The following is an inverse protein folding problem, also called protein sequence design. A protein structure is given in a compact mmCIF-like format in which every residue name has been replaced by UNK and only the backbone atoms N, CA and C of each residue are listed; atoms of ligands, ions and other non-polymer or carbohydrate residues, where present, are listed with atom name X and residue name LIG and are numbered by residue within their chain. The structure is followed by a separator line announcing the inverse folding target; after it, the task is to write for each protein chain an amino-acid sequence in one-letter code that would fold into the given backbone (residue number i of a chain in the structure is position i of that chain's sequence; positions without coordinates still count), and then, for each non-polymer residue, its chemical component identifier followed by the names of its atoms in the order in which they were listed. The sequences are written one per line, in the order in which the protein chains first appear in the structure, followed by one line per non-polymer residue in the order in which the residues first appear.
data_IF_476145685849
#
_entry.id   IF_476145685849
#
_cell.length_a   1.000
_cell.length_b   1.000
_cell.length_c   1.000
_cell.angle_alpha   90.00
_cell.angle_beta   90.00
_cell.angle_gamma   90.00
#
_symmetry.space_group_name_H-M   'P 1'
#
loop_
_entity.id
_entity.type
_entity.pdbx_description
1 polymer ?
#
# COMPACT_ATOMS: atom_id res chain seq x y z
N UNK A 1 25.06 4.68 -6.42
CA UNK A 1 24.38 3.32 -6.32
C UNK A 1 23.22 3.46 -6.88
N UNK A 2 22.74 3.10 -8.32
CA UNK A 2 21.03 3.32 -7.96
C UNK A 2 20.57 2.26 -7.26
N UNK A 3 19.52 2.88 -6.91
CA UNK A 3 18.20 1.88 -5.92
C UNK A 3 17.81 1.25 -6.29
N UNK A 4 17.71 -0.29 -6.78
CA UNK A 4 16.84 -1.40 -7.10
C UNK A 4 15.52 -1.61 -6.91
N UNK A 5 14.51 -1.75 -7.74
CA UNK A 5 13.45 -1.88 -7.30
C UNK A 5 13.14 -2.82 -6.12
N UNK A 6 13.62 -3.50 -5.80
CA UNK A 6 13.63 -4.57 -5.00
C UNK A 6 14.09 -3.88 -3.32
N UNK A 7 15.17 -3.47 -3.33
CA UNK A 7 15.78 -2.53 -2.51
C UNK A 7 14.33 -1.98 -2.00
N UNK A 8 13.86 -1.38 -2.73
CA UNK A 8 12.71 0.02 -2.37
C UNK A 8 11.62 -1.24 -1.85
N UNK A 9 11.40 -2.34 -2.43
CA UNK A 9 9.95 -3.25 -1.85
C UNK A 9 10.12 -3.70 -0.65
N UNK A 10 12.17 -4.02 -0.08
CA UNK A 10 12.35 -4.36 1.10
C UNK A 10 12.19 -3.47 2.30
N UNK A 11 12.68 -2.05 1.82
CA UNK A 11 12.36 -1.16 2.58
C UNK A 11 10.87 -1.06 3.06
N UNK A 12 9.97 -1.01 1.99
CA UNK A 12 8.35 -0.93 2.54
C UNK A 12 7.87 -2.13 2.71
N UNK A 13 8.60 -3.14 3.08
CA UNK A 13 8.27 -4.72 3.64
C UNK A 13 8.70 -4.57 5.10
N UNK A 14 9.51 -3.96 5.30
CA UNK A 14 9.91 -3.65 6.51
C UNK A 14 9.61 -2.56 7.43
N UNK A 15 8.98 -1.33 6.73
CA UNK A 15 8.41 -0.09 7.13
C UNK A 15 7.20 -0.54 7.75
N UNK A 16 6.16 -1.26 6.59
CA UNK A 16 5.27 -1.78 6.80
C UNK A 16 4.73 -2.77 8.14
N UNK A 17 5.82 -3.65 8.27
CA UNK A 17 5.74 -4.80 9.26
C UNK A 17 6.12 -3.66 10.76
N UNK A 18 6.42 -2.76 10.93
CA UNK A 18 7.01 -1.88 12.36
C UNK A 18 5.41 -1.16 12.38
N UNK A 19 4.73 -0.33 11.14
CA UNK A 19 3.39 -0.15 11.46
C UNK A 19 2.36 -1.29 11.79
N UNK A 20 2.59 -2.06 11.09
CA UNK A 20 1.08 -2.92 11.14
C UNK A 20 1.49 -3.58 12.66
N UNK A 21 2.66 -3.77 12.88
CA UNK A 21 3.08 -4.30 14.97
C UNK A 21 2.89 -3.30 15.71
N UNK A 22 2.93 -2.05 15.43
CA UNK A 22 2.39 -1.27 16.17
C UNK A 22 1.19 -1.29 16.37
N UNK A 23 0.31 -1.08 14.77
CA UNK A 23 -1.18 -1.48 14.57
C UNK A 23 -2.01 -2.41 15.63
N UNK A 24 -1.50 -3.56 15.70
CA UNK A 24 -1.79 -4.68 16.45
C UNK A 24 -1.53 -4.74 18.07
N UNK A 25 -0.31 -4.08 18.18
CA UNK A 25 0.05 -4.45 19.42
C UNK A 25 -0.37 -3.05 20.22
N UNK A 26 -0.69 -1.80 19.90
CA UNK A 26 -1.03 -0.23 20.35
C UNK A 26 -1.66 0.27 19.64
N UNK A 27 -3.04 -0.26 19.73
CA UNK A 27 -4.26 0.43 18.90
C UNK A 27 -4.87 1.56 19.56
N UNK A 28 -4.58 1.53 21.39
CA UNK A 28 -5.31 2.82 22.08
C UNK A 28 -4.21 3.97 22.06
N UNK A 29 -3.01 3.63 21.77
CA UNK A 29 -2.00 4.60 22.21
C UNK A 29 -1.82 5.60 20.81
N UNK A 30 -1.92 4.80 19.49
CA UNK A 30 -1.37 6.08 18.58
C UNK A 30 -2.55 6.51 17.93
N UNK A 31 -3.76 5.37 17.92
CA UNK A 31 -4.88 5.81 17.22
C UNK A 31 -6.20 6.96 17.72
N UNK A 32 -6.21 6.77 18.92
CA UNK A 32 -6.96 8.05 19.91
C UNK A 32 -6.68 8.61 19.56
N UNK A 33 -7.86 9.30 18.44
CA UNK A 33 -7.82 11.08 18.54
C UNK A 33 -6.77 11.51 18.08
N UNK A 34 -5.45 11.18 18.42
CA UNK A 34 -4.09 12.41 18.07
C UNK A 34 -3.85 12.01 16.50
N UNK A 35 -3.96 10.94 15.77
CA UNK A 35 -3.16 10.93 14.25
C UNK A 35 -4.66 11.12 14.06
N UNK A 36 -6.00 10.58 13.96
CA UNK A 36 -6.86 11.48 13.36
C UNK A 36 -6.94 13.32 13.46
N UNK A 37 -6.94 13.96 14.38
CA UNK A 37 -6.43 15.40 14.87
C UNK A 37 -5.21 15.56 13.87
N UNK A 38 -4.05 14.79 13.96
CA UNK A 38 -3.12 15.76 12.92
C UNK A 38 -2.88 15.31 11.31
N UNK A 39 -3.90 14.31 10.96
CA UNK A 39 -4.17 13.77 9.61
C UNK A 39 -5.69 14.84 9.29
N UNK A 40 -6.54 14.89 10.04
CA UNK A 40 -7.58 16.52 9.80
C UNK A 40 -6.76 17.33 9.63
N UNK A 41 -5.82 17.83 10.32
CA UNK A 41 -5.17 19.06 10.04
C UNK A 41 -4.44 18.98 8.77
N UNK A 42 -3.54 17.85 8.91
CA UNK A 42 -2.86 18.06 7.36
C UNK A 42 -3.58 18.30 6.05
N UNK A 43 -5.00 17.06 5.98
CA UNK A 43 -5.53 16.90 4.91
C UNK A 43 -7.16 17.55 4.69
N UNK A 44 -6.69 18.99 5.91
CA UNK A 44 -8.60 19.82 6.16
C UNK A 44 -9.89 18.85 6.00
N UNK A 45 -10.03 17.67 6.31
CA UNK A 45 -10.69 16.69 6.57
C UNK A 45 -11.48 17.06 7.96
N UNK A 46 -12.69 17.27 7.98
CA UNK A 46 -13.42 16.80 9.17
C UNK A 46 -12.92 15.60 10.48
N UNK A 47 -13.08 15.91 11.39
CA UNK A 47 -12.52 14.45 12.87
C UNK A 47 -13.46 13.89 12.55
N UNK A 48 -15.04 13.83 12.22
CA UNK A 48 -16.29 12.76 12.51
C UNK A 48 -16.15 12.16 11.02
N UNK A 49 -15.22 12.10 10.09
CA UNK A 49 -15.52 11.09 9.17
C UNK A 49 -14.51 10.18 9.25
N UNK A 50 -13.81 9.28 10.52
CA UNK A 50 -13.06 8.52 10.79
C UNK A 50 -13.64 7.53 12.17
N UNK A 51 -13.73 6.39 11.15
CA UNK A 51 -13.66 5.05 12.23
C UNK A 51 -12.92 4.79 13.56
N UNK A 52 -14.40 4.60 14.23
CA UNK A 52 -14.09 4.11 15.37
C UNK A 52 -13.24 2.83 15.88
N UNK A 53 -12.38 2.98 16.69
CA UNK A 53 -11.09 1.48 16.49
C UNK A 53 -11.79 0.18 17.07
N UNK A 54 -12.93 0.74 17.75
CA UNK A 54 -14.15 -0.66 18.48
C UNK A 54 -15.14 -0.87 16.98
N UNK A 55 -14.85 -0.41 16.28
CA UNK A 55 -15.78 -1.31 15.16
C UNK A 55 -15.29 -2.68 14.57
N UNK A 56 -15.94 -2.90 13.79
CA UNK A 56 -16.00 -4.42 12.66
C UNK A 56 -14.78 -3.65 11.67
N UNK A 57 -15.00 -2.38 11.49
CA UNK A 57 -14.41 -1.79 10.29
C UNK A 57 -12.86 -1.41 10.70
N UNK A 58 -12.15 -1.98 12.03
CA UNK A 58 -10.71 -1.47 12.30
C UNK A 58 -10.09 -2.89 11.72
N UNK A 59 -10.75 -4.15 12.15
CA UNK A 59 -10.60 -5.24 12.61
C UNK A 59 -10.16 -6.06 10.60
N UNK A 60 -11.27 -5.65 10.07
CA UNK A 60 -11.17 -5.19 8.54
C UNK A 60 -9.97 -4.16 7.74
N UNK A 61 -9.35 -3.47 8.52
CA UNK A 61 -8.35 -2.73 8.01
C UNK A 61 -7.33 -3.67 8.57
N UNK A 62 -6.92 -4.07 9.61
CA UNK A 62 -5.57 -4.83 9.75
C UNK A 62 -5.83 -5.92 9.50
N UNK A 63 -6.68 -6.51 8.94
CA UNK A 63 -6.48 -7.74 7.64
C UNK A 63 -6.11 -7.37 6.84
N UNK A 64 -6.83 -5.97 5.78
CA UNK A 64 -6.30 -6.06 4.78
C UNK A 64 -4.73 -5.61 4.70
N UNK A 65 -4.40 -4.80 6.04
CA UNK A 65 -3.04 -4.06 5.87
C UNK A 65 -1.77 -5.60 6.07
N UNK A 66 -1.96 -6.20 6.62
CA UNK A 66 -1.51 -7.79 6.77
C UNK A 66 -1.73 -8.80 5.63
N UNK A 67 -2.77 -8.61 4.63
CA UNK A 67 -2.92 -9.27 3.65
C UNK A 67 -1.75 -7.75 2.29
N UNK A 68 -1.68 -6.78 2.22
CA UNK A 68 -0.42 -6.12 1.77
C UNK A 68 0.75 -6.58 2.25
N UNK A 69 0.89 -6.95 3.84
CA UNK A 69 2.24 -6.82 4.36
C UNK A 69 2.38 -8.58 3.65
N UNK A 70 2.20 -9.17 3.46
CA UNK A 70 2.43 -10.58 2.70
C UNK A 70 2.72 -10.47 1.01
N UNK A 71 2.23 -9.29 0.64
CA UNK A 71 2.72 -9.28 -0.60
C UNK A 71 3.81 -8.62 -0.74
N UNK A 72 4.01 -7.54 -0.14
CA UNK A 72 5.51 -7.10 -0.10
C UNK A 72 6.28 -7.76 0.33
N UNK A 73 6.40 -8.95 0.85
CA UNK A 73 7.38 -9.79 1.68
C UNK A 73 7.51 -11.07 0.66
N UNK A 74 6.49 -11.21 -0.09
CA UNK A 74 6.28 -12.04 -1.39
C UNK A 74 7.29 -11.39 -2.18
N UNK A 75 6.62 -9.92 -2.57
CA UNK A 75 7.95 -9.07 -3.64
C UNK A 75 9.40 -8.72 -3.40
N UNK A 76 9.67 -9.37 -2.03
CA UNK A 76 10.86 -8.59 -1.68
C UNK A 76 11.82 -9.86 -1.44
N UNK A 77 11.50 -10.82 -1.73
CA UNK A 77 12.16 -12.13 -1.44
C UNK A 77 12.74 -12.46 -2.94
N UNK A 78 11.65 -12.26 -3.43
CA UNK A 78 12.05 -12.70 -5.56
C UNK A 78 12.93 -11.64 -6.53
N UNK A 79 13.47 -11.73 -7.13
CA UNK A 79 14.48 -11.13 -7.69
C UNK A 79 13.62 -10.38 -9.61
N UNK A 80 12.57 -11.56 -9.77
CA UNK A 80 11.69 -11.43 -11.22
C UNK A 80 11.31 -10.08 -11.04
N UNK A 81 11.06 -9.52 -12.08
CA UNK A 81 10.97 -8.01 -12.65
C UNK A 81 9.26 -7.69 -12.17
N UNK A 82 8.48 -8.97 -13.43
CA UNK A 82 7.28 -8.63 -12.56
C UNK A 82 6.70 -9.07 -11.29
N UNK A 83 7.11 -9.33 -10.33
CA UNK A 83 6.91 -9.81 -9.15
C UNK A 83 7.04 -8.19 -8.23
N UNK A 84 7.83 -7.46 -8.73
CA UNK A 84 7.69 -5.93 -8.61
C UNK A 84 6.78 -5.30 -8.75
N UNK A 85 6.63 -5.40 -10.17
CA UNK A 85 5.24 -4.76 -10.70
C UNK A 85 3.97 -4.84 -10.15
N UNK A 86 4.09 -6.33 -10.26
CA UNK A 86 2.67 -7.23 -9.10
C UNK A 86 2.58 -6.29 -8.07
N UNK A 87 3.76 -6.19 -6.68
CA UNK A 87 3.36 -5.79 -5.89
C UNK A 87 3.49 -4.12 -6.10
N UNK A 88 4.06 -3.13 -6.81
CA UNK A 88 3.50 -1.47 -6.88
C UNK A 88 2.10 -1.24 -7.42
N UNK A 89 1.95 -2.85 -8.23
CA UNK A 89 0.56 -2.49 -8.53
C UNK A 89 -0.78 -2.57 -7.49
N UNK A 90 -0.34 -3.44 -6.68
CA UNK A 90 -1.61 -3.90 -5.64
C UNK A 90 -1.02 -3.03 -4.30
N UNK A 91 0.13 -2.27 -4.00
CA UNK A 91 -0.06 -0.98 -3.53
C UNK A 91 -0.50 0.42 -4.42
N UNK A 92 -0.68 0.08 -5.33
CA UNK A 92 -1.77 1.24 -6.00
C UNK A 92 -3.26 1.51 -5.67
N UNK A 93 -3.61 0.14 -6.00
CA UNK A 93 -4.97 -0.38 -5.67
C UNK A 93 -5.18 -0.16 -3.97
N UNK A 94 -4.82 -0.32 -3.55
CA UNK A 94 -5.22 -0.46 -1.78
C UNK A 94 -5.00 1.28 -1.74
N UNK A 95 -3.69 2.08 -2.06
CA UNK A 95 -3.58 3.26 -2.15
C UNK A 95 -5.12 3.91 -2.58
N UNK A 96 -5.71 3.67 -3.39
CA UNK A 96 -6.73 3.62 -4.30
C UNK A 96 -8.33 3.51 -3.36
N UNK A 97 -8.05 2.25 -3.09
CA UNK A 97 -8.82 1.81 -2.22
C UNK A 97 -8.99 2.95 -0.94
N UNK A 98 -8.52 2.75 -0.25
CA UNK A 98 -8.14 3.46 1.00
C UNK A 98 -8.50 5.13 0.86
N UNK A 99 -7.82 5.72 -0.08
CA UNK A 99 -8.43 7.25 -0.88
C UNK A 99 -10.10 7.55 -0.63
N UNK A 100 -10.50 6.49 -1.60
CA UNK A 100 -11.97 6.39 -2.07
C UNK A 100 -12.79 5.96 -0.42
N UNK A 101 -12.50 5.27 0.17
CA UNK A 101 -13.15 5.06 1.46
C UNK A 101 -12.86 6.12 2.32
N UNK A 102 -12.06 6.72 2.43
CA UNK A 102 -12.22 8.43 3.17
C UNK A 102 -12.33 9.22 2.19
N UNK A 103 -13.13 9.60 1.12
CA UNK A 103 -14.15 10.46 0.21
C UNK A 103 -15.07 10.33 0.71
N UNK A 104 -16.02 11.77 0.62
CA UNK A 104 -17.30 12.00 1.38
C UNK A 104 -18.32 11.07 0.46
N UNK A 105 -17.82 10.65 -0.96
CA UNK A 105 -19.06 9.70 -1.45
C UNK A 105 -18.78 8.15 -1.09
N UNK A 106 -18.50 7.53 0.06
CA UNK A 106 -18.28 6.80 0.78
C UNK A 106 -19.07 6.70 1.96
N UNK A 107 -19.54 6.24 2.50
CA UNK A 107 -20.73 6.40 4.06
C UNK A 107 -19.14 6.26 5.15
N UNK A 108 -19.36 7.72 5.73
CA UNK A 108 -18.75 7.91 6.56
C UNK A 108 -18.09 6.74 7.76
N UNK A 109 -18.56 5.34 7.50
CA UNK A 109 -18.30 4.36 8.26
C UNK A 109 -17.32 3.52 8.00
N UNK A 110 -16.70 4.17 6.98
CA UNK A 110 -15.23 2.67 6.51
C UNK A 110 -14.24 3.82 6.42
N UNK A 111 -13.73 5.01 6.42
CA UNK A 111 -12.56 6.05 6.14
C UNK A 111 -12.03 5.97 7.48
N UNK A 112 -10.38 5.74 7.36
CA UNK A 112 -9.82 5.60 8.55
C UNK A 112 -8.54 6.47 8.29
N UNK A 113 -7.79 7.10 9.62
CA UNK A 113 -7.12 8.24 8.98
C UNK A 113 -5.83 7.27 8.61
N UNK A 114 -5.34 5.98 9.48
CA UNK A 114 -4.74 5.29 9.70
C UNK A 114 -4.48 4.82 7.81
N UNK A 115 -5.28 4.50 7.53
CA UNK A 115 -5.69 3.58 5.89
C UNK A 115 -5.29 5.46 5.19
N UNK A 116 -5.75 6.21 5.32
CA UNK A 116 -5.22 7.82 4.31
C UNK A 116 -3.45 7.52 4.33
N UNK A 117 -3.01 7.58 5.63
CA UNK A 117 -1.44 8.09 5.79
C UNK A 117 -1.07 6.78 5.16
N UNK A 118 -1.36 5.42 4.93
CA UNK A 118 -0.98 4.39 4.92
C UNK A 118 -1.15 4.44 3.08
N UNK A 119 -2.30 5.06 2.80
CA UNK A 119 -2.69 5.23 1.18
C UNK A 119 -1.79 6.20 0.99
N UNK A 120 -1.05 7.14 1.07
CA UNK A 120 0.02 8.11 0.54
C UNK A 120 1.38 7.31 0.60
N UNK A 121 1.97 6.29 1.76
CA UNK A 121 2.79 5.92 1.87
C UNK A 121 3.05 5.31 0.74
N UNK A 122 1.69 4.59 0.88
CA UNK A 122 2.11 3.34 -0.36
C UNK A 122 2.09 3.48 -1.82
N UNK A 123 1.33 4.43 -2.02
CA UNK A 123 1.60 5.69 -3.26
C UNK A 123 2.79 5.66 -3.43
N UNK A 124 3.23 6.37 -2.78
CA UNK A 124 4.60 6.75 -2.82
C UNK A 124 5.38 5.40 -3.53
N UNK A 125 5.60 4.58 -2.47
CA UNK A 125 6.22 3.49 -2.72
C UNK A 125 6.11 2.78 -3.90
N UNK A 126 4.55 2.83 -4.51
CA UNK A 126 4.20 1.63 -5.96
C UNK A 126 5.21 2.33 -6.57
N UNK A 127 5.30 4.38 -6.73
CA UNK A 127 5.86 4.89 -7.76
C UNK A 127 7.33 4.86 -7.73
N UNK A 128 7.86 4.69 -6.17
CA UNK A 128 9.63 4.34 -6.12
C UNK A 128 9.84 3.00 -6.70
N UNK A 129 9.26 1.75 -6.66
CA UNK A 129 9.58 0.52 -7.49
C UNK A 129 9.09 0.84 -8.91
N UNK A 130 8.69 1.68 -9.63
CA UNK A 130 7.91 1.74 -11.15
C UNK A 130 9.46 2.30 -11.17
N UNK A 131 9.43 3.55 -10.96
CA UNK A 131 10.90 4.50 -11.50
C UNK A 131 12.54 3.39 -11.07
N UNK A 132 12.28 2.89 -10.40
CA UNK A 132 13.60 1.83 -9.78
C UNK A 132 13.42 0.43 -10.59
N UNK A 133 12.44 0.27 -11.16
CA UNK A 133 12.39 -1.00 -11.82
C UNK A 133 12.26 -0.99 -13.38
N UNK A 134 11.92 0.43 -13.46
CA UNK A 134 11.70 0.81 -14.71
C UNK A 134 10.45 -0.07 -15.46
N UNK A 135 9.52 0.22 -14.65
CA UNK A 135 8.01 -0.80 -15.25
C UNK A 135 7.22 0.60 -15.40
N UNK A 136 6.95 0.87 -16.33
CA UNK A 136 6.26 2.07 -17.14
C UNK A 136 4.76 1.13 -17.25
N UNK A 137 3.31 2.69 -17.29
CA UNK A 137 2.38 2.11 -17.55
C UNK A 137 1.84 0.83 -18.49
N UNK A 138 2.35 0.94 -19.35
CA UNK A 138 2.46 -0.78 -20.50
C UNK A 138 2.61 -1.86 -19.59
N UNK A 139 3.66 -2.12 -18.70
CA UNK A 139 3.85 -3.02 -18.19
C UNK A 139 2.87 -3.33 -16.78
N UNK A 140 2.26 -2.57 -16.14
CA UNK A 140 0.99 -2.49 -15.54
C UNK A 140 -0.19 -3.17 -15.73
N UNK A 141 -0.21 -2.27 -17.41
CA UNK A 141 -1.73 -2.23 -18.12
C UNK A 141 -1.62 -4.03 -18.82
N UNK A 142 -0.55 -4.31 -18.91
CA UNK A 142 -0.14 -5.60 -19.87
C UNK A 142 -0.15 -6.72 -18.54
N UNK A 143 0.25 -6.46 -17.12
CA UNK A 143 -0.47 -7.53 -16.49
C UNK A 143 -1.54 -7.87 -16.06
N UNK A 144 -2.57 -6.49 -16.09
CA UNK A 144 -4.28 -6.58 -15.97
C UNK A 144 -4.70 -7.49 -16.69
N UNK A 145 -4.24 -6.92 -18.23
CA UNK A 145 -4.29 -7.95 -19.32
C UNK A 145 -3.75 -9.16 -19.84
N UNK A 146 -3.19 -9.82 -18.67
CA UNK A 146 -2.83 -11.48 -18.75
C UNK A 146 -1.76 -11.56 -19.65
N UNK A 147 -1.08 -10.23 -20.33
CA UNK A 147 -0.70 -10.60 -21.43
C UNK A 147 1.05 -11.16 -21.19
N UNK A 148 0.76 -12.24 -21.90
CA UNK A 148 2.09 -12.87 -22.00
C UNK A 148 3.40 -12.91 -22.31
N UNK A 149 3.43 -12.08 -23.30
CA UNK A 149 4.57 -11.58 -23.99
C UNK A 149 5.62 -10.73 -23.13
N UNK A 150 4.64 -9.98 -21.69
CA UNK A 150 6.08 -9.34 -21.22
C UNK A 150 6.27 -10.50 -20.15
N UNK A 151 5.84 -11.84 -19.74
CA UNK A 151 6.28 -13.21 -19.39
C UNK A 151 7.24 -13.26 -20.05
N UNK A 152 7.47 -13.71 -21.70
CA UNK A 152 8.28 -13.92 -22.28
C UNK A 152 9.88 -12.93 -22.67
N UNK A 153 9.25 -12.19 -22.48
CA UNK A 153 10.87 -10.66 -22.03
C UNK A 153 11.30 -10.76 -21.05
N UNK A 154 11.27 -11.52 -20.15
CA UNK A 154 11.92 -11.56 -18.74
C UNK A 154 12.67 -12.72 -18.49
N UNK A 155 11.86 -13.95 -19.42
CA UNK A 155 12.69 -14.85 -19.87
C UNK A 155 14.18 -14.97 -20.40
N UNK A 156 13.75 -14.11 -21.99
CA UNK A 156 14.78 -13.96 -22.79
C UNK A 156 16.38 -13.27 -21.73
N UNK A 157 15.67 -12.37 -20.92
CA UNK A 157 16.86 -11.40 -20.10
C UNK A 157 17.85 -12.77 -19.01
N UNK A 158 16.97 -13.51 -18.39
CA UNK A 158 17.92 -14.47 -17.56
C UNK A 158 18.68 -15.66 -18.35
N UNK A 159 18.83 -15.95 -19.30
CA UNK A 159 19.61 -16.66 -20.21
C UNK A 159 20.64 -15.71 -20.43
#
# INVERSE_FOLDING_TARGET
MAISARSIVLLNARLSSVVVTLQILFPYQFYNSHLARAVSRWTGLPLVTLVDENSCAHALVVALDLAILVHLWMGATTSRKHAHASTALMELIYSTVAILTCTPLVPRQYGSSISLIGAITNFMFAFGICWAGDIGWRDMVGLFGGDESIRERDRVKVE
#
